data_IF_956922535866
#
_entry.id   IF_956922535866
#
_cell.length_a   1.000
_cell.length_b   1.000
_cell.length_c   1.000
_cell.angle_alpha   90.00
_cell.angle_beta   90.00
_cell.angle_gamma   90.00
#
_symmetry.space_group_name_H-M   'P 1'
#
loop_
_entity.id
_entity.type
_entity.pdbx_description
1 polymer ?
#
# COMPACT_ATOMS: atom_id res chain seq x y z
N UNK A 1 16.70 29.73 -26.36
CA UNK A 1 15.60 30.40 -25.25
C UNK A 1 16.84 30.53 -24.17
N UNK A 2 17.42 31.85 -23.94
CA UNK A 2 17.62 31.88 -22.72
C UNK A 2 16.81 32.03 -21.00
N UNK A 3 16.05 32.01 -21.60
CA UNK A 3 14.95 32.49 -20.40
C UNK A 3 14.74 30.61 -20.09
N UNK A 4 14.30 29.90 -20.95
CA UNK A 4 14.66 28.14 -20.28
C UNK A 4 16.01 28.03 -19.51
N UNK A 5 16.81 28.72 -20.11
CA UNK A 5 18.29 28.31 -19.47
C UNK A 5 18.26 28.13 -17.79
N UNK A 6 17.69 29.63 -17.84
CA UNK A 6 17.70 30.64 -16.15
C UNK A 6 16.50 29.84 -15.60
N UNK A 7 15.29 29.68 -16.30
CA UNK A 7 14.44 28.98 -15.15
C UNK A 7 14.66 27.39 -15.06
N UNK A 8 15.11 26.82 -15.50
CA UNK A 8 15.76 25.45 -15.03
C UNK A 8 17.25 25.50 -14.96
N UNK A 9 17.90 26.28 -14.71
CA UNK A 9 18.85 26.66 -14.12
C UNK A 9 20.03 25.44 -14.44
N UNK A 10 19.81 25.90 -15.95
CA UNK A 10 21.00 24.78 -17.15
C UNK A 10 22.50 25.33 -16.85
N UNK A 11 23.44 24.44 -16.72
CA UNK A 11 25.23 24.55 -16.67
C UNK A 11 25.60 24.26 -17.26
N UNK A 12 26.63 24.19 -17.74
CA UNK A 12 28.03 23.28 -18.28
C UNK A 12 29.28 22.85 -17.17
N UNK A 13 29.09 21.83 -17.41
CA UNK A 13 30.44 21.01 -16.34
C UNK A 13 31.74 21.34 -17.57
N UNK A 14 32.69 21.80 -17.59
CA UNK A 14 33.94 22.01 -18.78
C UNK A 14 34.25 20.47 -18.29
N UNK A 15 35.03 20.51 -19.82
CA UNK A 15 36.06 19.25 -19.79
C UNK A 15 37.27 19.10 -18.46
N UNK A 16 37.58 20.44 -17.99
CA UNK A 16 38.81 20.13 -17.23
C UNK A 16 38.44 20.05 -15.87
N UNK A 17 38.12 18.91 -15.60
CA UNK A 17 37.82 18.03 -14.23
C UNK A 17 38.69 18.94 -12.99
N UNK A 18 39.59 19.48 -12.85
CA UNK A 18 40.72 20.18 -11.97
C UNK A 18 39.77 21.41 -11.50
N UNK A 19 39.35 21.75 -12.69
CA UNK A 19 38.80 23.14 -12.64
C UNK A 19 37.78 23.58 -11.40
N UNK A 20 36.69 22.43 -11.56
CA UNK A 20 35.67 22.34 -9.94
C UNK A 20 36.34 21.78 -8.44
N UNK A 21 37.17 21.29 -8.63
CA UNK A 21 37.29 20.87 -7.25
C UNK A 21 38.88 21.88 -6.75
N UNK A 22 39.12 22.85 -7.69
CA UNK A 22 39.78 23.80 -6.99
C UNK A 22 39.35 25.31 -6.64
N UNK A 23 38.17 25.42 -7.34
CA UNK A 23 37.32 26.14 -7.39
C UNK A 23 36.20 26.25 -5.74
N UNK A 24 35.79 24.97 -6.01
CA UNK A 24 34.76 24.64 -4.82
C UNK A 24 35.61 24.53 -3.36
N UNK A 25 37.25 24.12 -3.06
CA UNK A 25 38.14 24.12 -2.48
C UNK A 25 38.24 25.83 -1.66
N UNK A 26 37.80 26.98 -3.01
CA UNK A 26 38.26 28.51 -2.49
C UNK A 26 36.88 28.58 -2.15
N UNK A 27 35.65 28.00 -1.76
CA UNK A 27 34.40 28.50 -1.69
C UNK A 27 34.57 27.61 0.26
N UNK A 28 35.81 27.12 0.07
CA UNK A 28 35.77 26.21 1.57
C UNK A 28 34.90 25.03 1.72
N UNK A 29 34.73 24.00 0.73
CA UNK A 29 34.45 23.08 0.52
C UNK A 29 35.39 21.79 0.46
N UNK A 30 35.07 20.77 1.80
CA UNK A 30 36.07 19.57 1.68
C UNK A 30 36.24 18.50 0.19
N UNK A 31 37.28 18.10 0.33
CA UNK A 31 36.81 16.75 -0.20
C UNK A 31 35.76 15.87 -0.10
N UNK A 32 36.05 15.74 1.23
CA UNK A 32 35.05 14.10 1.87
C UNK A 32 33.45 14.68 1.74
N UNK A 33 33.03 15.96 1.56
CA UNK A 33 31.68 16.55 1.58
C UNK A 33 31.44 16.71 0.07
N UNK A 34 32.24 16.91 -0.91
CA UNK A 34 31.92 16.92 -2.08
C UNK A 34 31.87 15.39 -2.90
N UNK A 35 32.68 14.46 -2.55
CA UNK A 35 32.39 12.93 -2.46
C UNK A 35 31.00 12.69 -1.95
N UNK A 36 30.74 12.26 -0.85
CA UNK A 36 29.37 12.03 -0.16
C UNK A 36 28.46 12.68 -1.06
N UNK A 37 28.46 13.87 -1.25
CA UNK A 37 27.39 14.49 -1.91
C UNK A 37 27.20 14.33 -3.51
N UNK A 38 28.57 13.48 -3.64
CA UNK A 38 28.70 13.01 -5.52
C UNK A 38 28.85 13.57 -6.71
N UNK A 39 29.81 14.87 -6.00
CA UNK A 39 30.29 15.80 -7.19
C UNK A 39 31.95 15.45 -7.47
N UNK A 40 32.55 15.10 -6.51
CA UNK A 40 34.17 14.19 -6.55
C UNK A 40 34.02 12.79 -6.66
N UNK A 41 34.77 12.48 -7.59
CA UNK A 41 34.83 10.92 -7.55
C UNK A 41 36.60 10.31 -7.28
N UNK A 42 36.74 9.63 -6.19
CA UNK A 42 38.22 9.03 -6.13
C UNK A 42 38.64 7.32 -6.88
N UNK A 43 39.61 7.69 -7.66
CA UNK A 43 40.44 6.49 -8.71
C UNK A 43 40.56 5.68 -7.70
N UNK A 44 41.19 4.60 -8.50
CA UNK A 44 41.63 3.29 -8.00
C UNK A 44 43.23 4.04 -7.85
N UNK A 45 43.38 4.48 -7.90
CA UNK A 45 45.23 5.43 -7.66
C UNK A 45 45.24 6.54 -6.26
N UNK A 46 43.89 6.78 -6.10
CA UNK A 46 43.71 7.64 -4.76
C UNK A 46 43.34 9.15 -5.50
N UNK A 47 43.80 9.28 -6.69
CA UNK A 47 43.42 10.40 -7.15
C UNK A 47 42.26 10.93 -7.29
N UNK A 48 41.73 12.40 -7.31
CA UNK A 48 40.46 12.85 -7.09
C UNK A 48 40.03 13.74 -8.37
N UNK A 49 38.60 13.49 -9.02
CA UNK A 49 38.49 13.97 -10.41
C UNK A 49 37.10 14.13 -10.17
N UNK A 50 36.58 15.80 -10.38
CA UNK A 50 35.14 16.10 -10.70
C UNK A 50 34.48 14.76 -11.22
N UNK A 51 33.02 14.54 -10.60
CA UNK A 51 32.05 13.18 -10.95
C UNK A 51 31.86 13.70 -12.92
N UNK A 52 31.40 15.09 -12.92
CA UNK A 52 31.00 15.58 -14.60
C UNK A 52 31.73 16.06 -14.87
N UNK A 53 32.12 16.07 -16.49
CA UNK A 53 32.71 16.77 -17.06
C UNK A 53 32.35 16.78 -18.61
N UNK A 54 32.46 17.63 -19.51
CA UNK A 54 31.96 17.90 -20.74
C UNK A 54 30.55 17.71 -20.61
N UNK A 55 29.76 18.10 -19.93
CA UNK A 55 28.39 17.93 -19.84
C UNK A 55 27.46 18.83 -19.89
N UNK A 56 26.93 19.46 -20.16
CA UNK A 56 25.42 20.16 -19.94
C UNK A 56 24.69 19.61 -18.84
N UNK A 57 24.62 20.51 -17.27
CA UNK A 57 24.24 20.12 -16.32
C UNK A 57 22.60 20.74 -16.27
N UNK A 58 21.79 19.48 -16.00
CA UNK A 58 20.57 20.04 -15.40
C UNK A 58 20.21 19.69 -14.04
N UNK A 59 20.05 20.47 -13.06
CA UNK A 59 20.27 20.60 -11.47
C UNK A 59 18.85 19.60 -10.81
N UNK A 60 18.91 18.86 -10.14
CA UNK A 60 17.63 17.91 -9.56
C UNK A 60 17.35 18.75 -8.73
N UNK A 61 16.23 18.91 -7.80
CA UNK A 61 15.65 19.92 -6.67
C UNK A 61 14.87 19.30 -5.94
N UNK A 62 15.05 19.19 -4.65
CA UNK A 62 14.14 18.94 -3.94
C UNK A 62 12.26 19.60 -4.24
N UNK A 63 11.65 19.35 -3.20
CA UNK A 63 10.31 19.84 -3.25
C UNK A 63 10.20 21.40 -2.66
N UNK A 64 11.24 21.82 -2.04
CA UNK A 64 11.60 23.20 -1.42
C UNK A 64 12.07 23.85 -2.71
N UNK A 65 13.08 23.63 -3.77
CA UNK A 65 13.83 24.12 -4.93
C UNK A 65 15.13 24.25 -4.51
N UNK A 66 15.62 23.57 -3.37
CA UNK A 66 16.84 23.31 -2.98
C UNK A 66 17.98 22.00 -4.14
N UNK A 67 18.57 22.54 -4.29
CA UNK A 67 19.98 21.59 -5.62
C UNK A 67 19.97 20.59 -4.67
N UNK A 68 20.06 19.46 -4.76
CA UNK A 68 20.10 18.03 -4.06
C UNK A 68 21.27 16.82 -5.30
N UNK A 69 21.35 17.17 -6.46
CA UNK A 69 21.94 16.54 -7.35
C UNK A 69 21.66 17.35 -8.66
N UNK A 70 22.14 16.43 -9.66
CA UNK A 70 22.41 16.83 -10.69
C UNK A 70 22.37 15.99 -11.81
N UNK A 71 21.25 16.05 -12.91
CA UNK A 71 21.75 15.09 -14.20
C UNK A 71 22.32 16.34 -15.56
N UNK A 72 22.99 15.13 -16.39
CA UNK A 72 24.34 15.52 -16.89
C UNK A 72 24.31 14.78 -18.10
N UNK A 73 24.22 15.58 -19.59
CA UNK A 73 23.97 15.13 -21.14
C UNK A 73 26.04 15.90 -21.35
N UNK A 74 26.26 14.20 -22.20
CA UNK A 74 27.33 14.36 -22.71
C UNK A 74 27.08 15.92 -23.70
N UNK A 75 27.82 16.61 -24.21
CA UNK A 75 28.13 17.41 -25.22
C UNK A 75 28.52 17.00 -27.09
N UNK A 76 29.39 15.92 -26.98
CA UNK A 76 30.27 15.12 -28.06
C UNK A 76 30.09 13.49 -27.45
N UNK A 77 29.83 13.07 -29.11
CA UNK A 77 30.12 11.19 -28.90
C UNK A 77 31.71 11.02 -28.28
N UNK A 78 32.64 11.91 -28.49
CA UNK A 78 33.72 11.23 -28.16
C UNK A 78 33.76 11.57 -26.73
N UNK A 79 33.03 12.14 -25.62
CA UNK A 79 33.05 11.81 -24.58
C UNK A 79 32.35 10.76 -23.89
N UNK A 80 33.63 10.23 -23.21
CA UNK A 80 33.43 8.85 -22.56
C UNK A 80 32.45 9.01 -21.82
N UNK A 81 31.69 7.66 -21.79
CA UNK A 81 30.24 7.67 -21.11
C UNK A 81 28.96 7.42 -21.60
N UNK A 82 27.49 7.13 -20.18
CA UNK A 82 26.64 7.17 -21.06
C UNK A 82 26.17 8.59 -21.37
N UNK A 83 24.93 8.62 -22.51
CA UNK A 83 24.30 9.50 -23.35
C UNK A 83 24.01 10.90 -21.74
N UNK A 84 23.11 10.20 -21.23
CA UNK A 84 23.18 10.82 -19.64
C UNK A 84 23.77 9.97 -18.23
N UNK A 85 23.81 10.98 -17.69
CA UNK A 85 24.42 10.25 -16.00
C UNK A 85 23.88 11.45 -15.35
N UNK A 86 23.26 10.47 -14.32
CA UNK A 86 22.94 11.59 -12.60
C UNK A 86 23.95 11.26 -11.49
N UNK A 87 23.79 11.93 -10.60
CA UNK A 87 24.59 12.07 -9.55
C UNK A 87 24.05 10.72 -8.70
N UNK A 88 25.25 9.98 -8.26
CA UNK A 88 25.13 8.76 -7.81
C UNK A 88 24.20 8.99 -6.49
N UNK A 89 23.64 7.79 -5.96
CA UNK A 89 23.30 7.89 -4.30
C UNK A 89 24.02 8.64 -3.54
N UNK A 90 23.20 9.39 -2.83
CA UNK A 90 23.93 10.51 -1.66
C UNK A 90 22.54 10.51 -0.65
N UNK A 91 22.95 10.99 0.66
CA UNK A 91 22.08 11.16 1.52
C UNK A 91 21.23 12.23 0.95
N UNK A 92 21.32 13.12 -0.17
CA UNK A 92 20.31 14.37 -0.11
C UNK A 92 19.52 13.69 -1.16
N UNK A 93 20.27 12.72 -2.24
CA UNK A 93 19.41 12.57 -3.65
C UNK A 93 18.96 11.13 -3.66
N UNK A 94 18.10 10.40 -3.15
CA UNK A 94 17.64 8.89 -3.51
C UNK A 94 17.11 8.70 -4.60
N UNK A 95 17.63 8.07 -5.44
CA UNK A 95 16.64 8.06 -7.03
C UNK A 95 15.59 7.13 -6.92
N UNK A 96 15.14 6.52 -6.25
CA UNK A 96 13.48 5.97 -5.65
C UNK A 96 12.93 6.83 -4.77
N UNK A 97 13.37 8.26 -4.88
CA UNK A 97 12.29 9.38 -3.92
C UNK A 97 12.21 10.42 -4.33
N UNK A 98 13.02 10.25 -5.67
CA UNK A 98 12.87 11.87 -6.34
C UNK A 98 12.19 11.77 -7.61
N UNK A 99 11.51 12.60 -7.57
CA UNK A 99 10.64 13.49 -9.15
C UNK A 99 11.27 14.60 -9.89
N UNK A 100 12.37 14.21 -11.31
CA UNK A 100 12.15 15.43 -11.67
C UNK A 100 11.01 16.06 -12.01
N UNK A 101 10.90 17.32 -12.05
CA UNK A 101 10.30 18.33 -12.69
C UNK A 101 9.27 18.87 -11.02
N UNK A 102 9.12 18.04 -10.29
CA UNK A 102 8.01 18.21 -9.44
C UNK A 102 8.14 19.17 -8.51
N UNK A 103 9.52 19.79 -8.30
CA UNK A 103 9.41 21.38 -7.73
C UNK A 103 8.68 22.36 -8.33
N UNK A 104 8.87 22.28 -9.70
CA UNK A 104 8.38 23.45 -10.70
C UNK A 104 6.28 23.39 -10.49
N UNK A 105 6.46 21.70 -11.02
CA UNK A 105 4.81 21.33 -11.40
C UNK A 105 3.63 21.29 -9.67
N UNK A 106 4.48 21.13 -8.44
CA UNK A 106 3.94 20.62 -7.12
C UNK A 106 2.83 21.72 -7.00
N UNK A 107 3.09 23.20 -7.13
CA UNK A 107 1.58 23.82 -6.96
C UNK A 107 1.05 23.29 -7.68
N UNK A 108 0.53 23.66 -9.24
CA UNK A 108 -0.12 22.93 -10.14
C UNK A 108 -0.72 21.51 -9.82
N UNK A 109 -0.12 20.66 -9.54
CA UNK A 109 -0.42 19.07 -9.31
C UNK A 109 -1.21 19.17 -7.77
N UNK A 110 -1.32 20.02 -7.18
CA UNK A 110 -1.49 19.72 -5.92
C UNK A 110 -2.98 20.52 -6.00
N UNK A 111 -3.46 21.86 -6.81
CA UNK A 111 -4.27 22.40 -7.37
C UNK A 111 -5.42 21.91 -8.36
N UNK A 112 -4.85 21.06 -9.21
CA UNK A 112 -5.76 19.81 -10.32
C UNK A 112 -5.73 18.61 -9.80
N UNK A 113 -5.09 18.07 -8.93
CA UNK A 113 -5.08 16.87 -8.11
C UNK A 113 -4.50 15.94 -9.71
N UNK A 114 -3.92 16.12 -10.39
CA UNK A 114 -3.38 15.33 -11.57
C UNK A 114 -1.77 15.74 -11.92
N UNK A 115 -1.49 14.82 -12.26
CA UNK A 115 0.13 15.18 -13.03
C UNK A 115 0.22 14.51 -14.46
N UNK A 116 1.25 14.75 -15.41
CA UNK A 116 1.80 14.15 -16.15
C UNK A 116 3.12 13.29 -16.12
N UNK A 117 3.33 11.76 -15.97
CA UNK A 117 4.57 11.12 -15.97
C UNK A 117 4.84 10.73 -17.02
N UNK A 118 6.60 11.02 -17.69
CA UNK A 118 7.52 11.01 -18.84
C UNK A 118 8.39 10.41 -18.25
N UNK A 119 8.76 9.44 -19.26
CA UNK A 119 10.27 9.21 -18.95
C UNK A 119 11.97 9.37 -18.61
N UNK A 120 11.80 10.32 -19.55
CA UNK A 120 12.78 10.95 -19.45
C UNK A 120 12.76 12.74 -18.14
N UNK A 121 13.93 13.56 -17.98
CA UNK A 121 13.99 14.36 -17.27
C UNK A 121 13.85 15.68 -18.13
N UNK A 122 14.55 15.39 -19.63
CA UNK A 122 14.25 16.64 -20.94
C UNK A 122 12.72 16.52 -21.13
N UNK A 123 12.04 15.10 -21.27
CA UNK A 123 10.65 15.43 -21.70
C UNK A 123 9.85 16.02 -20.65
N UNK A 124 10.22 15.96 -19.26
CA UNK A 124 9.52 17.13 -18.11
C UNK A 124 9.97 18.31 -18.56
N UNK A 125 11.09 18.81 -18.99
CA UNK A 125 11.52 20.59 -18.70
C UNK A 125 10.97 20.68 -20.31
N UNK A 126 10.90 20.19 -21.18
CA UNK A 126 10.21 20.88 -22.56
C UNK A 126 9.00 20.31 -22.52
N UNK A 127 7.60 19.51 -21.81
CA UNK A 127 6.48 19.68 -21.80
C UNK A 127 6.21 20.78 -20.75
N UNK A 128 6.62 21.37 -19.63
CA UNK A 128 6.61 22.29 -18.54
C UNK A 128 6.98 23.92 -19.26
N UNK A 129 8.19 23.60 -19.95
CA UNK A 129 7.80 24.97 -20.97
C UNK A 129 7.32 25.36 -21.90
N UNK A 130 6.38 24.70 -22.28
CA UNK A 130 5.65 24.46 -23.68
C UNK A 130 3.86 24.61 -22.56
N UNK A 131 3.76 24.62 -21.03
CA UNK A 131 2.77 25.01 -20.45
C UNK A 131 1.95 23.95 -19.65
N UNK A 132 2.83 22.70 -19.71
CA UNK A 132 1.95 21.32 -19.01
C UNK A 132 3.09 21.21 -17.77
N UNK A 133 2.81 22.59 -17.37
CA UNK A 133 3.60 22.27 -15.89
C UNK A 133 2.76 21.79 -14.65
N UNK A 134 2.69 20.12 -14.75
CA UNK A 134 2.49 19.61 -13.96
C UNK A 134 2.98 18.34 -14.41
N UNK A 135 3.75 17.82 -15.01
CA UNK A 135 4.33 16.83 -15.51
C UNK A 135 5.67 16.52 -14.86
N UNK A 136 6.08 15.45 -14.42
CA UNK A 136 6.73 14.79 -13.54
C UNK A 136 7.66 13.54 -14.78
N UNK A 137 9.09 13.55 -13.88
CA UNK A 137 9.70 12.39 -14.39
C UNK A 137 10.57 11.78 -13.48
N UNK A 138 10.58 9.69 -13.36
CA UNK A 138 12.00 9.37 -12.62
C UNK A 138 13.40 9.72 -12.84
N UNK A 139 14.23 9.73 -12.37
CA UNK A 139 15.59 9.70 -12.13
C UNK A 139 16.51 8.32 -13.32
N UNK A 140 15.79 7.84 -14.31
CA UNK A 140 16.14 7.16 -14.87
C UNK A 140 16.65 5.50 -14.12
N UNK A 141 15.62 5.71 -13.26
CA UNK A 141 15.18 3.76 -12.41
C UNK A 141 13.98 3.59 -12.51
N UNK A 142 13.27 2.57 -12.80
CA UNK A 142 11.91 2.02 -12.16
C UNK A 142 11.51 3.05 -10.84
N UNK A 143 10.51 3.61 -11.97
CA UNK A 143 9.39 4.19 -11.15
C UNK A 143 8.85 3.49 -9.86
N UNK A 144 8.62 4.13 -8.55
CA UNK A 144 8.73 2.95 -7.23
C UNK A 144 7.02 3.35 -6.50
N UNK A 145 6.75 2.96 -5.35
CA UNK A 145 5.80 3.02 -4.53
C UNK A 145 6.04 4.42 -4.00
N UNK A 146 7.40 4.90 -3.72
CA UNK A 146 7.31 6.00 -2.84
C UNK A 146 7.39 7.36 -3.61
N UNK A 147 7.51 7.13 -5.00
CA UNK A 147 7.17 8.33 -5.91
C UNK A 147 5.87 8.10 -6.16
N UNK A 148 4.96 7.26 -5.83
CA UNK A 148 3.58 7.19 -5.43
C UNK A 148 3.15 8.00 -4.73
N UNK A 149 3.48 7.68 -3.67
CA UNK A 149 3.35 7.98 -2.55
C UNK A 149 3.45 9.81 -2.33
N UNK A 150 4.47 10.54 -2.53
CA UNK A 150 4.94 11.45 -3.14
C UNK A 150 3.53 12.21 -3.21
N UNK A 151 3.24 11.51 -4.54
CA UNK A 151 2.52 12.38 -5.39
C UNK A 151 0.77 11.98 -4.74
N UNK A 152 0.64 10.98 -4.45
CA UNK A 152 -0.95 11.21 -2.84
C UNK A 152 -0.93 12.07 -1.30
N UNK A 153 0.47 12.65 -1.71
CA UNK A 153 0.69 13.42 -0.24
C UNK A 153 0.31 14.78 -0.49
N UNK A 154 0.11 14.72 -2.37
CA UNK A 154 -0.38 16.02 -3.13
C UNK A 154 -2.26 16.28 -3.10
N UNK A 155 -2.27 14.87 -2.84
CA UNK A 155 -3.35 14.38 -2.87
C UNK A 155 -4.11 14.47 -5.00
N UNK A 156 -3.12 13.95 -5.43
CA UNK A 156 -3.62 13.57 -6.84
C UNK A 156 -4.56 12.34 -7.01
N UNK A 157 -5.45 12.51 -7.84
CA UNK A 157 -6.35 11.38 -7.98
C UNK A 157 -7.00 11.11 -9.79
N UNK A 158 -5.75 11.54 -10.24
CA UNK A 158 -5.57 11.17 -12.13
C UNK A 158 -3.78 11.42 -12.09
N UNK A 159 -3.59 10.60 -13.27
CA UNK A 159 -2.60 10.32 -13.72
C UNK A 159 -2.59 10.29 -15.39
N UNK A 160 -1.47 10.68 -16.43
CA UNK A 160 -1.58 10.61 -17.54
C UNK A 160 -0.01 10.07 -17.77
N UNK A 161 0.08 8.89 -18.34
CA UNK A 161 1.55 8.26 -18.45
C UNK A 161 2.13 8.93 -20.13
N UNK A 162 2.18 9.65 -20.45
CA UNK A 162 2.92 9.99 -21.91
C UNK A 162 4.35 8.85 -21.69
N UNK A 163 4.48 7.98 -21.69
CA UNK A 163 5.43 6.72 -22.22
C UNK A 163 5.99 7.10 -23.70
N UNK A 164 7.13 6.95 -23.93
CA UNK A 164 8.27 6.78 -25.56
C UNK A 164 6.77 5.80 -26.41
N UNK A 165 7.01 5.77 -27.47
CA UNK A 165 6.01 5.09 -27.82
C UNK A 165 6.48 3.63 -28.63
N UNK A 166 7.65 3.19 -28.29
CA UNK A 166 8.30 1.64 -27.91
C UNK A 166 7.71 0.75 -27.00
N UNK A 167 8.48 -0.60 -27.64
CA UNK A 167 7.85 -0.99 -26.21
C UNK A 167 8.37 -1.19 -25.19
N UNK A 168 9.55 -0.86 -24.75
CA UNK A 168 10.01 -0.45 -23.33
C UNK A 168 8.82 0.73 -22.88
N UNK A 169 8.51 1.87 -23.57
CA UNK A 169 7.81 2.77 -22.64
C UNK A 169 6.31 1.96 -22.55
N UNK A 170 6.31 1.30 -23.82
CA UNK A 170 4.60 0.66 -23.35
C UNK A 170 4.60 -0.42 -21.87
N UNK A 171 5.73 -1.15 -22.23
CA UNK A 171 5.70 -1.97 -20.55
C UNK A 171 6.10 -1.24 -19.53
N UNK A 172 7.03 0.00 -19.79
CA UNK A 172 6.64 1.06 -18.55
C UNK A 172 5.37 1.68 -18.50
N UNK A 173 4.70 2.33 -19.29
CA UNK A 173 3.19 2.52 -18.49
C UNK A 173 2.04 1.39 -17.95
N UNK A 174 2.63 0.14 -18.47
CA UNK A 174 1.62 -1.13 -18.34
C UNK A 174 1.87 -1.11 -16.62
N UNK A 175 3.53 -0.68 -16.18
CA UNK A 175 4.26 -1.03 -14.79
C UNK A 175 3.48 -0.16 -14.05
N UNK A 176 3.79 1.48 -14.18
CA UNK A 176 3.74 2.61 -13.73
C UNK A 176 2.26 2.47 -13.39
N UNK A 177 1.03 2.48 -14.38
CA UNK A 177 0.16 2.67 -13.78
C UNK A 177 -0.68 1.51 -13.21
N UNK A 178 0.04 0.17 -13.28
CA UNK A 178 -0.36 -0.59 -12.04
C UNK A 178 0.04 0.08 -10.64
N UNK A 179 1.21 0.89 -10.22
CA UNK A 179 1.38 1.18 -8.91
C UNK A 179 0.36 2.13 -8.57
N UNK A 180 -0.15 3.43 -9.62
CA UNK A 180 -1.28 4.28 -9.54
C UNK A 180 -2.66 3.60 -9.22
N UNK A 181 -2.96 2.48 -9.69
CA UNK A 181 -4.44 1.89 -9.87
C UNK A 181 -4.03 1.09 -8.65
N UNK A 182 -3.48 0.47 -7.60
CA UNK A 182 -3.08 0.02 -6.67
C UNK A 182 -3.45 0.68 -5.40
N UNK A 183 -3.20 2.30 -5.33
CA UNK A 183 -3.76 3.15 -4.94
C UNK A 183 -5.16 4.22 -5.01
N UNK A 184 -5.95 3.62 -5.65
CA UNK A 184 -7.10 4.15 -6.45
C UNK A 184 -7.08 5.45 -7.20
N UNK A 185 -6.10 5.74 -7.81
CA UNK A 185 -5.54 6.71 -8.55
C UNK A 185 -6.18 6.29 -9.86
N UNK A 186 -6.80 7.09 -10.84
CA UNK A 186 -7.21 7.15 -12.17
C UNK A 186 -6.24 7.62 -13.13
N UNK A 187 -5.98 6.27 -13.93
CA UNK A 187 -4.60 6.64 -14.65
C UNK A 187 -5.56 6.24 -16.00
N UNK A 188 -4.75 7.51 -17.35
CA UNK A 188 -4.68 7.54 -18.30
C UNK A 188 -2.99 7.54 -18.98
N UNK A 189 -3.19 6.63 -20.21
CA UNK A 189 -2.48 6.52 -21.37
C UNK A 189 -2.70 7.42 -22.25
N UNK A 190 -1.22 8.19 -22.81
CA UNK A 190 -0.89 8.61 -23.98
C UNK A 190 -0.85 8.46 -24.69
N UNK A 191 -1.55 8.23 -26.03
CA UNK A 191 -1.20 7.47 -27.31
C UNK A 191 0.03 7.78 -27.55
N UNK A 192 1.05 7.94 -27.27
CA UNK A 192 2.44 8.48 -28.50
C UNK A 192 2.77 7.42 -29.78
N UNK A 193 2.66 8.11 -30.64
CA UNK A 193 3.09 7.36 -31.60
C UNK A 193 4.49 6.33 -32.10
N UNK A 194 4.57 5.30 -32.51
CA UNK A 194 5.83 4.48 -32.30
C UNK A 194 6.87 4.99 -33.40
N UNK A 195 8.02 5.10 -32.02
CA UNK A 195 9.76 5.90 -32.42
C UNK A 195 9.22 7.16 -32.32
N UNK A 196 8.34 7.41 -31.37
CA UNK A 196 8.34 9.13 -30.87
C UNK A 196 8.13 8.90 -29.36
N UNK A 197 8.80 10.08 -28.83
CA UNK A 197 9.00 10.98 -27.57
C UNK A 197 7.85 12.18 -27.14
N UNK A 198 7.55 12.37 -25.97
CA UNK A 198 7.03 13.71 -25.46
C UNK A 198 7.39 15.35 -26.07
N UNK A 199 9.40 14.86 -26.56
CA UNK A 199 10.00 16.04 -26.92
C UNK A 199 10.28 16.06 -28.33
N UNK A 200 10.12 15.13 -28.93
CA UNK A 200 9.57 14.75 -30.67
C UNK A 200 8.37 15.28 -30.82
N UNK A 201 6.95 14.70 -30.19
CA UNK A 201 6.00 15.47 -30.90
C UNK A 201 6.02 16.67 -30.47
N UNK A 202 6.56 18.01 -29.56
CA UNK A 202 6.71 18.97 -29.32
C UNK A 202 7.11 19.74 -30.39
N UNK A 203 8.47 18.82 -30.90
CA UNK A 203 9.17 19.48 -31.96
C UNK A 203 8.71 19.74 -33.18
N UNK A 204 7.77 18.51 -33.64
CA UNK A 204 7.29 18.23 -34.79
C UNK A 204 5.65 19.03 -35.30
N UNK A 205 5.00 19.55 -33.73
CA UNK A 205 3.40 19.58 -34.03
C UNK A 205 3.72 20.89 -32.78
N UNK A 206 4.53 20.86 -31.88
CA UNK A 206 4.50 22.14 -31.40
C UNK A 206 3.45 21.31 -29.72
N UNK A 207 2.90 22.56 -28.96
CA UNK A 207 1.56 21.93 -27.31
C UNK A 207 0.64 22.20 -28.03
N UNK A 208 -0.09 22.12 -29.41
CA UNK A 208 -1.51 21.69 -29.69
C UNK A 208 -1.26 20.05 -29.79
N UNK A 209 -0.54 19.87 -30.60
CA UNK A 209 -0.28 18.31 -31.03
C UNK A 209 0.04 17.15 -29.60
N UNK A 210 0.58 17.73 -28.67
CA UNK A 210 0.65 17.12 -27.52
C UNK A 210 -0.72 16.73 -26.69
N UNK A 211 -1.28 18.18 -27.03
CA UNK A 211 -2.91 18.52 -26.34
C UNK A 211 -3.60 17.63 -26.82
N UNK A 212 -3.86 17.60 -28.23
CA UNK A 212 -4.64 16.44 -28.80
C UNK A 212 -4.54 15.62 -28.62
N UNK A 213 -3.10 14.61 -28.16
CA UNK A 213 -3.15 13.29 -27.68
C UNK A 213 -3.45 13.57 -26.22
N UNK A 214 -3.02 14.65 -25.27
CA UNK A 214 -3.73 14.71 -23.85
C UNK A 214 -5.21 14.17 -24.28
N UNK A 215 -5.77 14.87 -25.00
CA UNK A 215 -7.55 14.51 -24.99
C UNK A 215 -7.84 13.62 -25.16
N UNK A 216 -6.99 12.62 -26.41
CA UNK A 216 -7.53 11.68 -26.51
C UNK A 216 -7.02 10.30 -25.51
N UNK A 217 -6.09 10.61 -24.60
CA UNK A 217 -5.36 9.67 -23.54
C UNK A 217 -6.61 8.48 -23.44
N UNK A 218 -6.25 7.46 -23.56
CA UNK A 218 -7.36 6.29 -23.03
C UNK A 218 -6.78 5.57 -21.39
N UNK A 219 -8.06 5.36 -21.05
CA UNK A 219 -7.84 4.65 -19.93
C UNK A 219 -7.07 3.85 -20.08
N UNK A 220 -7.07 3.05 -18.74
CA UNK A 220 -5.09 2.50 -18.41
C UNK A 220 -5.91 0.84 -18.38
N UNK A 221 -7.30 0.49 -18.41
CA UNK A 221 -7.81 -1.08 -18.74
C UNK A 221 -7.58 -1.04 -20.23
N UNK A 222 -8.33 0.02 -21.06
CA UNK A 222 -8.34 -0.23 -22.53
C UNK A 222 -7.26 -0.08 -22.42
N UNK A 223 -6.13 0.61 -22.55
CA UNK A 223 -5.01 0.37 -23.03
C UNK A 223 -4.60 -1.09 -22.26
N UNK A 224 -4.51 -1.53 -21.36
CA UNK A 224 -4.17 -3.17 -21.35
C UNK A 224 -4.53 -4.10 -21.99
N UNK A 225 -5.95 -4.08 -22.40
CA UNK A 225 -6.23 -4.97 -23.00
C UNK A 225 -5.83 -4.66 -24.52
N UNK A 226 -5.90 -3.77 -25.07
CA UNK A 226 -4.93 -2.93 -26.13
C UNK A 226 -3.62 -3.46 -26.35
N UNK A 227 -3.10 -3.90 -25.36
CA UNK A 227 -1.72 -3.99 -25.33
C UNK A 227 -0.90 -5.40 -25.12
N UNK A 228 -1.74 -6.31 -24.49
CA UNK A 228 -1.84 -7.41 -23.93
C UNK A 228 -2.39 -8.19 -25.64
N UNK A 229 -3.63 -7.53 -26.08
CA UNK A 229 -3.79 -7.74 -26.97
C UNK A 229 -3.49 -8.39 -28.67
N UNK A 230 -1.89 -7.68 -28.47
CA UNK A 230 -0.95 -7.25 -29.77
C UNK A 230 -0.06 -8.90 -29.46
N UNK A 231 0.04 -9.12 -28.68
CA UNK A 231 0.47 -10.89 -27.85
C UNK A 231 -0.03 -11.70 -28.09
N UNK A 232 -1.60 -11.96 -28.30
CA UNK A 232 -2.09 -12.82 -27.98
C UNK A 232 -3.39 -12.35 -29.09
N UNK A 233 -3.67 -13.76 -30.11
CA UNK A 233 -4.98 -14.04 -30.39
C UNK A 233 -5.89 -14.49 -29.59
N UNK A 234 -7.02 -13.12 -30.38
CA UNK A 234 -8.22 -13.12 -29.62
C UNK A 234 -8.98 -14.31 -29.83
N UNK A 235 -9.21 -14.78 -31.31
CA UNK A 235 -9.97 -15.99 -31.54
C UNK A 235 -9.72 -17.07 -31.22
N UNK A 236 -8.48 -17.96 -30.21
CA UNK A 236 -7.86 -18.28 -29.71
C UNK A 236 -8.70 -18.47 -28.20
N UNK A 237 -9.74 -19.51 -28.05
CA UNK A 237 -10.58 -19.74 -26.83
C UNK A 237 -8.95 -19.44 -25.26
N UNK A 238 -8.09 -20.61 -25.87
CA UNK A 238 -7.09 -20.60 -25.04
C UNK A 238 -6.23 -19.29 -24.41
N UNK A 239 -5.97 -18.68 -25.68
CA UNK A 239 -5.27 -17.22 -25.44
C UNK A 239 -5.99 -16.01 -24.95
N UNK A 240 -7.13 -15.99 -25.25
CA UNK A 240 -8.06 -15.04 -24.63
C UNK A 240 -8.38 -15.43 -23.16
N UNK A 241 -8.30 -16.08 -22.90
CA UNK A 241 -8.47 -17.12 -21.25
C UNK A 241 -6.82 -16.38 -20.60
N UNK A 242 -5.66 -16.74 -21.12
CA UNK A 242 -4.85 -16.44 -20.50
C UNK A 242 -4.45 -14.97 -20.99
N UNK A 243 -4.81 -14.10 -21.22
CA UNK A 243 -5.13 -12.38 -21.59
C UNK A 243 -5.96 -11.93 -20.20
N UNK A 244 -6.80 -12.56 -20.28
CA UNK A 244 -8.46 -12.32 -19.49
C UNK A 244 -7.42 -12.54 -18.08
N UNK A 245 -7.36 -13.75 -17.94
CA UNK A 245 -6.83 -13.93 -16.41
C UNK A 245 -5.19 -13.32 -15.61
N UNK A 246 -4.70 -12.61 -16.88
CA UNK A 246 -3.50 -12.35 -16.51
C UNK A 246 -4.05 -10.37 -16.04
N UNK A 247 -4.96 -9.80 -17.19
CA UNK A 247 -5.15 -8.86 -16.34
C UNK A 247 -6.32 -9.14 -15.10
N UNK A 248 -7.16 -10.13 -14.66
CA UNK A 248 -7.44 -10.45 -13.62
C UNK A 248 -6.84 -10.40 -12.47
N UNK A 249 -5.92 -11.04 -12.31
CA UNK A 249 -4.66 -10.82 -11.64
C UNK A 249 -4.11 -9.91 -10.87
N UNK A 250 -4.04 -8.44 -12.19
CA UNK A 250 -3.60 -7.91 -12.05
C UNK A 250 -4.49 -6.84 -11.29
N UNK A 251 -5.99 -6.80 -11.65
CA UNK A 251 -7.17 -6.22 -10.92
C UNK A 251 -7.51 -6.27 -9.66
N UNK A 252 -6.99 -7.86 -9.38
CA UNK A 252 -7.23 -8.41 -8.09
C UNK A 252 -6.30 -8.15 -7.15
N UNK A 253 -5.38 -7.59 -7.19
CA UNK A 253 -4.43 -7.01 -6.72
C UNK A 253 -4.13 -5.67 -6.13
N UNK A 254 -5.25 -4.68 -6.39
CA UNK A 254 -5.63 -3.40 -6.08
C UNK A 254 -6.26 -3.69 -4.82
N UNK A 255 -6.00 -2.49 -4.04
CA UNK A 255 -6.71 -2.12 -2.47
C UNK A 255 -7.82 -1.77 -2.39
N UNK A 256 -8.61 -1.29 -3.36
CA UNK A 256 -9.84 -0.55 -3.44
C UNK A 256 -10.94 -1.69 -4.06
N UNK A 257 -11.38 -2.49 -3.17
CA UNK A 257 -12.60 -3.43 -3.42
C UNK A 257 -13.97 -2.72 -4.52
N UNK A 258 -13.79 -1.58 -4.42
CA UNK A 258 -15.19 -0.92 -5.20
C UNK A 258 -14.51 -1.11 -7.12
N UNK A 259 -13.10 -0.16 -7.01
CA UNK A 259 -12.74 -0.06 -7.83
C UNK A 259 -12.43 -1.47 -8.39
N UNK A 260 -11.83 -2.65 -8.02
CA UNK A 260 -11.53 -4.13 -8.15
C UNK A 260 -12.76 -4.11 -9.13
N UNK A 261 -14.05 -4.27 -8.51
CA UNK A 261 -15.88 -5.02 -8.78
C UNK A 261 -15.83 -4.01 -10.42
N UNK A 262 -15.49 -2.73 -10.26
CA UNK A 262 -15.85 -1.77 -11.32
C UNK A 262 -15.16 -2.32 -12.54
N UNK A 263 -13.74 -2.61 -12.15
CA UNK A 263 -12.52 -2.70 -13.20
C UNK A 263 -13.14 -4.60 -14.17
N UNK A 264 -13.40 -4.97 -12.73
CA UNK A 264 -13.93 -6.47 -13.36
C UNK A 264 -15.09 -6.34 -14.23
N UNK A 265 -15.65 -5.58 -14.12
CA UNK A 265 -17.34 -5.42 -14.66
C UNK A 265 -16.50 -4.43 -16.30
N UNK A 266 -16.08 -3.49 -16.54
CA UNK A 266 -14.97 -2.94 -17.60
C UNK A 266 -14.39 -4.14 -18.55
N UNK A 267 -14.08 -4.98 -17.85
CA UNK A 267 -12.94 -6.00 -18.12
C UNK A 267 -13.78 -6.76 -19.25
N UNK A 268 -14.66 -7.32 -18.06
CA UNK A 268 -15.83 -8.38 -19.13
C UNK A 268 -16.47 -7.55 -20.48
N UNK A 269 -17.21 -6.43 -20.33
CA UNK A 269 -17.21 -5.32 -21.21
C UNK A 269 -16.50 -5.43 -22.86
N UNK A 270 -15.22 -5.01 -22.51
CA UNK A 270 -14.10 -5.01 -23.63
C UNK A 270 -13.58 -6.30 -23.95
N UNK A 271 -13.59 -6.84 -23.12
CA UNK A 271 -13.40 -8.54 -23.95
C UNK A 271 -14.34 -9.21 -24.68
N UNK A 272 -15.70 -8.78 -24.14
CA UNK A 272 -17.23 -9.52 -24.57
C UNK A 272 -17.32 -10.84 -24.14
N UNK A 273 -16.83 -11.03 -22.57
CA UNK A 273 -16.87 -12.36 -21.75
C UNK A 273 -18.18 -11.76 -20.66
N UNK A 274 -18.48 -12.60 -20.42
CA UNK A 274 -19.76 -12.54 -19.23
C UNK A 274 -19.12 -12.51 -18.28
N UNK A 275 -19.44 -10.97 -17.64
CA UNK A 275 -18.98 -10.83 -15.65
C UNK A 275 -18.56 -11.77 -15.32
N UNK A 276 -19.60 -12.69 -14.70
CA UNK A 276 -19.27 -14.38 -14.24
C UNK A 276 -17.83 -15.04 -14.05
N UNK A 277 -17.31 -15.03 -15.54
CA UNK A 277 -16.48 -15.86 -16.21
C UNK A 277 -15.15 -14.85 -15.88
N UNK A 278 -14.96 -13.13 -15.75
CA UNK A 278 -14.00 -12.36 -15.10
C UNK A 278 -13.86 -12.66 -13.46
N UNK A 279 -14.78 -13.11 -12.82
CA UNK A 279 -14.85 -13.55 -11.06
C UNK A 279 -15.85 -12.17 -10.41
N UNK A 280 -16.35 -11.62 -10.89
CA UNK A 280 -17.42 -10.42 -10.79
C UNK A 280 -18.56 -11.02 -9.86
N UNK A 281 -18.46 -10.65 -8.62
CA UNK A 281 -19.36 -11.30 -7.60
C UNK A 281 -18.97 -12.54 -7.02
N UNK A 282 -17.81 -13.30 -7.52
CA UNK A 282 -17.28 -14.42 -7.12
C UNK A 282 -16.41 -13.24 -6.14
N UNK A 283 -17.30 -13.84 -5.08
CA UNK A 283 -16.25 -13.60 -3.63
C UNK A 283 -14.73 -14.61 -3.58
N UNK A 284 -13.46 -14.15 -3.46
CA UNK A 284 -11.78 -15.03 -3.73
C UNK A 284 -12.19 -16.40 -3.04
N UNK A 285 -13.07 -17.04 -3.67
CA UNK A 285 -12.23 -18.54 -3.75
C UNK A 285 -11.03 -19.05 -3.84
N UNK A 286 -10.08 -18.94 -3.03
CA UNK A 286 -8.94 -19.31 -2.85
C UNK A 286 -7.84 -18.09 -3.93
N UNK A 287 -7.10 -17.48 -3.10
CA UNK A 287 -5.73 -17.20 -2.59
C UNK A 287 -5.69 -16.48 -1.20
N UNK A 288 -4.76 -17.27 -0.48
CA UNK A 288 -4.35 -16.68 0.63
C UNK A 288 -4.10 -15.26 0.55
N UNK A 289 -4.83 -14.38 0.82
CA UNK A 289 -4.24 -12.69 0.66
C UNK A 289 -3.60 -12.24 1.99
N UNK A 290 -2.06 -12.31 2.17
CA UNK A 290 -1.27 -11.37 2.73
C UNK A 290 -2.44 -10.15 3.39
N UNK A 291 -2.96 -9.79 3.58
CA UNK A 291 -3.29 -8.04 3.67
C UNK A 291 -2.10 -7.59 4.48
N UNK A 292 -1.66 -6.68 3.60
CA UNK A 292 -0.85 -5.66 3.89
C UNK A 292 -1.89 -4.78 3.65
N UNK A 293 -2.20 -4.17 5.03
CA UNK A 293 -3.00 -2.96 5.05
C UNK A 293 -2.46 -2.02 4.82
N UNK A 294 -3.79 -0.90 4.43
CA UNK A 294 -3.17 0.26 4.63
C UNK A 294 -4.63 1.55 4.31
N UNK A 295 -5.78 1.91 4.75
CA UNK A 295 -6.95 2.60 4.25
C UNK A 295 -7.89 3.51 5.56
N UNK A 296 -7.25 4.15 6.29
CA UNK A 296 -7.77 5.39 7.23
C UNK A 296 -8.58 4.56 7.92
N UNK A 297 -7.73 4.47 9.12
CA UNK A 297 -8.47 4.76 10.62
C UNK A 297 -7.57 5.81 11.47
N UNK A 298 -8.38 6.34 12.04
CA UNK A 298 -8.60 7.05 13.09
C UNK A 298 -7.74 6.08 14.35
N UNK A 299 -6.43 5.75 14.24
CA UNK A 299 -5.62 4.79 14.62
C UNK A 299 -6.45 4.03 15.11
N UNK A 300 -7.08 3.17 14.58
CA UNK A 300 -8.04 1.77 14.56
C UNK A 300 -6.39 0.89 14.89
N UNK A 301 -5.74 0.69 15.27
CA UNK A 301 -5.28 -0.14 16.06
C UNK A 301 -6.25 -1.95 16.41
N UNK A 302 -5.44 -2.81 15.47
CA UNK A 302 -6.17 -4.16 15.53
C UNK A 302 -6.33 -4.14 17.06
N UNK A 303 -7.50 -4.56 17.19
CA UNK A 303 -7.48 -4.90 18.99
C UNK A 303 -7.45 -6.21 18.55
N UNK A 304 -6.18 -6.24 19.07
CA UNK A 304 -6.08 -8.75 19.02
C UNK A 304 -6.90 -8.86 19.48
N UNK A 305 -7.44 -8.55 21.03
CA UNK A 305 -8.48 -9.16 21.21
C UNK A 305 -10.06 -9.25 20.89
N UNK A 306 -10.65 -7.76 20.19
CA UNK A 306 -11.54 -7.76 19.24
C UNK A 306 -11.43 -9.47 18.55
N UNK A 307 -10.39 -9.68 17.74
CA UNK A 307 -10.20 -10.49 16.65
C UNK A 307 -10.40 -11.95 17.68
N UNK A 308 -9.97 -12.07 18.65
CA UNK A 308 -9.75 -13.18 19.17
C UNK A 308 -11.77 -13.19 19.78
N UNK A 309 -12.26 -12.31 20.64
CA UNK A 309 -13.40 -12.77 20.77
C UNK A 309 -14.94 -12.22 19.54
N UNK A 310 -14.55 -11.68 18.65
CA UNK A 310 -15.24 -11.94 17.17
C UNK A 310 -15.08 -13.45 16.57
N UNK A 311 -13.85 -14.23 16.82
CA UNK A 311 -13.90 -15.58 16.30
C UNK A 311 -14.80 -16.75 17.35
N UNK A 312 -14.58 -16.27 18.48
CA UNK A 312 -15.69 -16.63 19.58
C UNK A 312 -16.91 -16.94 19.35
N UNK A 313 -17.41 -15.48 19.02
CA UNK A 313 -18.80 -15.20 18.91
C UNK A 313 -19.05 -15.81 17.42
N UNK A 314 -18.39 -16.27 16.38
CA UNK A 314 -18.40 -16.63 15.30
C UNK A 314 -18.52 -18.39 15.39
N UNK A 315 -18.12 -18.96 16.33
CA UNK A 315 -18.05 -20.66 16.51
C UNK A 315 -19.41 -20.55 17.48
N UNK A 316 -19.78 -19.51 18.64
CA UNK A 316 -21.00 -20.17 19.06
C UNK A 316 -21.82 -19.88 18.39
N UNK A 317 -22.12 -18.54 17.48
CA UNK A 317 -23.42 -18.32 16.84
C UNK A 317 -24.05 -19.18 15.76
N UNK A 318 -22.66 -19.93 15.23
CA UNK A 318 -22.95 -20.46 13.86
C UNK A 318 -22.92 -22.49 14.03
N UNK A 319 -21.80 -22.30 15.20
CA UNK A 319 -22.03 -23.72 16.06
C UNK A 319 -22.64 -24.64 16.72
N UNK A 320 -22.70 -23.02 18.31
CA UNK A 320 -23.20 -23.94 19.34
C UNK A 320 -24.92 -24.15 19.36
N UNK A 321 -25.55 -24.13 18.08
CA UNK A 321 -26.99 -24.64 18.53
C UNK A 321 -26.61 -26.09 18.05
N UNK A 322 -25.84 -26.37 17.20
CA UNK A 322 -25.22 -27.81 16.83
C UNK A 322 -24.81 -28.59 17.22
N UNK A 323 -23.12 -28.18 17.84
CA UNK A 323 -22.79 -28.41 18.85
C UNK A 323 -22.86 -28.20 20.25
N UNK A 324 -23.56 -28.96 21.38
CA UNK A 324 -24.21 -28.82 22.54
C UNK A 324 -22.42 -28.74 23.27
N UNK A 325 -21.77 -30.08 23.25
CA UNK A 325 -19.94 -29.71 23.71
C UNK A 325 -19.30 -28.33 23.46
N UNK A 326 -19.52 -27.58 22.42
CA UNK A 326 -18.80 -26.35 21.65
C UNK A 326 -19.68 -25.59 23.13
N UNK A 327 -20.93 -25.39 22.75
CA UNK A 327 -21.34 -24.44 24.24
C UNK A 327 -21.30 -24.71 25.16
N UNK A 328 -21.13 -25.94 25.85
CA UNK A 328 -21.11 -25.95 27.18
C UNK A 328 -19.66 -25.87 27.40
N UNK A 329 -18.61 -26.13 26.91
CA UNK A 329 -17.26 -25.66 27.07
C UNK A 329 -17.30 -23.96 27.25
N UNK A 330 -18.06 -23.50 26.28
CA UNK A 330 -18.19 -21.74 26.53
C UNK A 330 -18.53 -21.41 27.54
N UNK A 331 -20.04 -22.04 28.01
CA UNK A 331 -20.74 -21.63 29.22
C UNK A 331 -20.12 -22.07 30.12
N UNK A 332 -19.53 -22.70 30.51
CA UNK A 332 -18.44 -23.50 31.97
C UNK A 332 -17.98 -22.54 32.32
N UNK A 333 -16.90 -21.62 30.92
CA UNK A 333 -15.66 -21.49 31.28
C UNK A 333 -16.05 -19.47 31.00
N UNK A 334 -16.52 -18.81 30.33
CA UNK A 334 -17.07 -17.62 30.23
C UNK A 334 -17.89 -16.79 30.74
N UNK A 335 -18.11 -15.73 31.23
CA UNK A 335 -18.50 -14.80 31.72
C UNK A 335 -18.58 -13.62 30.88
N UNK A 336 -19.92 -12.67 30.77
CA UNK A 336 -19.35 -11.34 30.09
C UNK A 336 -18.20 -11.02 30.22
N UNK A 337 -17.75 -10.57 31.84
CA UNK A 337 -16.22 -9.89 31.94
C UNK A 337 -15.56 -10.22 31.39
N UNK A 338 -15.13 -11.32 30.70
CA UNK A 338 -14.21 -11.99 29.92
C UNK A 338 -14.07 -11.19 29.01
N UNK A 339 -14.83 -10.29 27.95
CA UNK A 339 -15.13 -9.83 27.16
C UNK A 339 -14.18 -8.57 27.24
N UNK A 340 -13.33 -7.94 26.62
CA UNK A 340 -12.91 -6.60 27.00
C UNK A 340 -13.56 -5.87 26.00
N UNK A 341 -14.14 -6.16 25.24
CA UNK A 341 -14.59 -5.58 23.68
C UNK A 341 -15.96 -5.62 24.24
N UNK A 342 -16.85 -3.79 24.42
CA UNK A 342 -18.31 -4.12 24.96
C UNK A 342 -19.30 -4.13 23.95
N UNK A 343 -19.14 -4.54 22.91
CA UNK A 343 -20.00 -4.61 21.71
C UNK A 343 -20.11 -6.17 21.84
N UNK A 344 -18.29 -7.05 21.70
CA UNK A 344 -18.58 -8.51 21.87
C UNK A 344 -19.19 -8.72 22.83
N UNK A 345 -19.06 -8.79 24.10
CA UNK A 345 -19.91 -8.41 25.26
C UNK A 345 -21.45 -8.56 25.41
N UNK A 346 -21.27 -7.79 24.39
CA UNK A 346 -23.29 -7.49 24.40
C UNK A 346 -23.40 -8.31 23.65
N UNK A 347 -23.24 -9.30 22.22
CA UNK A 347 -23.31 -9.93 21.77
C UNK A 347 -23.48 -11.26 22.34
N UNK A 348 -22.49 -11.77 23.37
CA UNK A 348 -22.52 -12.88 23.92
C UNK A 348 -23.22 -12.83 25.32
N UNK A 349 -23.58 -11.30 25.58
CA UNK A 349 -25.08 -11.51 26.69
C UNK A 349 -26.34 -11.95 25.95
N UNK A 350 -26.67 -11.37 25.00
CA UNK A 350 -27.91 -11.48 24.28
C UNK A 350 -28.09 -12.92 23.89
N UNK A 351 -26.88 -13.75 23.30
CA UNK A 351 -27.18 -14.93 23.00
C UNK A 351 -27.25 -15.76 24.19
N UNK A 352 -25.94 -15.73 24.97
CA UNK A 352 -26.43 -16.40 26.55
C UNK A 352 -27.90 -16.28 26.61
N UNK A 353 -28.18 -15.02 27.38
CA UNK A 353 -29.97 -14.54 27.50
C UNK A 353 -30.97 -15.56 26.71
N UNK A 354 -30.77 -15.25 25.34
CA UNK A 354 -31.51 -16.41 24.98
C UNK A 354 -31.78 -17.45 24.86
N UNK A 355 -30.49 -18.24 24.56
CA UNK A 355 -30.43 -19.44 25.00
C UNK A 355 -30.83 -20.27 26.17
N UNK A 356 -30.55 -19.30 27.78
CA UNK A 356 -30.52 -19.91 28.97
C UNK A 356 -32.23 -19.95 29.27
N UNK A 357 -32.67 -18.57 28.82
CA UNK A 357 -34.51 -18.33 28.65
C UNK A 357 -35.04 -18.83 27.81
N UNK A 358 -34.74 -20.01 27.24
CA UNK A 358 -35.01 -21.19 26.30
C UNK A 358 -35.77 -20.05 24.47
N UNK A 359 -35.51 -19.30 24.56
CA UNK A 359 -36.36 -18.36 23.36
C UNK A 359 -35.06 -19.23 22.10
N UNK A 360 -35.83 -18.72 20.96
CA UNK A 360 -35.22 -19.46 19.24
C UNK A 360 -33.49 -18.66 19.75
N UNK A 361 -32.62 -19.14 18.94
CA UNK A 361 -31.08 -18.74 18.80
C UNK A 361 -30.73 -18.93 17.56
N UNK A 362 -31.65 -18.59 16.60
CA UNK A 362 -31.19 -18.62 15.22
C UNK A 362 -30.72 -17.17 15.08
N UNK A 363 -29.89 -17.17 13.46
CA UNK A 363 -29.64 -15.46 13.27
C UNK A 363 -30.21 -14.77 12.65
N UNK A 364 -31.53 -15.40 12.59
CA UNK A 364 -32.72 -14.05 12.66
C UNK A 364 -33.08 -13.62 13.41
N UNK A 365 -32.96 -14.16 14.64
CA UNK A 365 -33.77 -13.60 15.94
C UNK A 365 -32.90 -12.99 16.46
N UNK A 366 -31.41 -13.31 16.54
CA UNK A 366 -30.55 -12.50 17.02
C UNK A 366 -30.48 -11.00 16.50
N UNK A 367 -30.39 -11.07 14.79
CA UNK A 367 -30.33 -9.82 14.11
C UNK A 367 -31.44 -8.94 14.64
N UNK A 368 -32.73 -9.26 15.07
CA UNK A 368 -34.21 -8.62 15.35
C UNK A 368 -33.98 -7.96 16.57
N UNK A 369 -32.81 -8.35 17.61
CA UNK A 369 -32.60 -7.82 19.16
C UNK A 369 -31.08 -6.57 18.84
N UNK A 370 -30.89 -6.84 17.40
CA UNK A 370 -29.89 -5.73 17.40
C UNK A 370 -29.90 -3.77 17.63
N UNK A 371 -29.19 -3.20 18.10
CA UNK A 371 -29.81 -2.47 18.23
C UNK A 371 -29.19 -0.92 17.72
N UNK A 372 -28.41 -0.88 17.94
CA UNK A 372 -27.22 -0.13 17.18
C UNK A 372 -26.43 -0.37 15.77
N UNK A 373 -26.42 0.31 14.47
CA UNK A 373 -25.63 -0.24 13.47
C UNK A 373 -24.22 -1.11 13.47
N UNK A 374 -23.35 -0.54 14.68
CA UNK A 374 -22.11 -1.31 14.84
C UNK A 374 -22.53 -2.77 15.13
N UNK A 375 -23.31 -2.76 16.12
CA UNK A 375 -23.68 -4.58 16.45
C UNK A 375 -24.48 -5.04 15.19
N UNK A 376 -25.35 -4.48 14.40
CA UNK A 376 -25.65 -4.94 13.14
C UNK A 376 -24.11 -5.30 11.85
N UNK A 377 -23.52 -4.21 11.78
CA UNK A 377 -22.15 -4.75 11.05
C UNK A 377 -21.43 -5.88 12.19
N UNK A 378 -21.18 -5.14 12.61
CA UNK A 378 -19.94 -6.41 13.42
C UNK A 378 -20.68 -8.05 13.14
N UNK A 379 -22.25 -8.43 13.90
CA UNK A 379 -23.05 -9.48 13.36
C UNK A 379 -23.26 -10.00 12.19
N UNK A 380 -23.00 -9.12 11.15
CA UNK A 380 -23.06 -9.49 9.47
C UNK A 380 -21.61 -9.91 9.34
N UNK A 381 -20.33 -9.74 10.32
CA UNK A 381 -19.08 -9.77 9.76
C UNK A 381 -18.78 -11.32 10.52
N UNK A 382 -19.41 -11.69 11.51
CA UNK A 382 -19.45 -12.91 12.23
C UNK A 382 -20.32 -14.17 11.39
N UNK A 383 -21.82 -13.55 11.15
CA UNK A 383 -22.10 -14.54 9.97
C UNK A 383 -21.33 -14.59 8.67
N UNK A 384 -20.97 -13.75 8.02
CA UNK A 384 -20.18 -13.96 6.78
C UNK A 384 -19.02 -14.92 6.63
N UNK A 385 -18.30 -15.11 7.21
CA UNK A 385 -17.31 -16.00 7.43
C UNK A 385 -17.32 -17.14 8.03
N UNK A 386 -16.89 -18.17 7.06
CA UNK A 386 -16.91 -19.63 6.92
C UNK A 386 -16.32 -20.36 8.51
N UNK A 387 -16.86 -21.55 8.84
CA UNK A 387 -16.31 -22.30 10.27
C UNK A 387 -15.58 -23.24 9.52
N UNK A 388 -14.59 -23.54 10.02
CA UNK A 388 -13.88 -25.00 10.16
C UNK A 388 -14.86 -25.70 11.29
N UNK A 389 -15.94 -26.52 11.23
CA UNK A 389 -16.45 -27.48 11.71
C UNK A 389 -15.89 -28.73 12.25
N UNK A 390 -14.61 -29.12 11.36
CA UNK A 390 -13.65 -30.35 11.99
C UNK A 390 -12.82 -30.00 13.49
N UNK A 391 -12.28 -28.78 13.38
CA UNK A 391 -11.83 -27.65 14.23
C UNK A 391 -12.12 -27.26 14.93
N UNK A 392 -13.56 -26.76 14.78
CA UNK A 392 -14.14 -26.19 16.21
C UNK A 392 -14.18 -26.08 17.40
N UNK A 393 -14.00 -27.69 18.34
CA UNK A 393 -13.73 -27.58 19.46
C UNK A 393 -12.46 -27.06 19.82
N UNK A 394 -11.40 -27.91 19.19
CA UNK A 394 -9.91 -27.03 19.13
C UNK A 394 -9.76 -25.76 19.68
N UNK A 395 -10.01 -25.35 17.99
CA UNK A 395 -10.60 -23.72 18.24
C UNK A 395 -10.80 -22.92 19.67
N UNK A 396 -12.01 -23.69 20.00
CA UNK A 396 -13.01 -23.08 20.56
C UNK A 396 -11.69 -22.96 22.41
N UNK A 397 -11.05 -24.19 22.29
CA UNK A 397 -10.55 -24.28 23.27
C UNK A 397 -9.44 -23.06 23.62
N UNK A 398 -8.63 -23.58 22.24
CA UNK A 398 -7.47 -22.12 22.57
C UNK A 398 -8.12 -20.65 22.74
N UNK A 399 -9.02 -20.34 22.37
CA UNK A 399 -9.35 -19.14 22.48
C UNK A 399 -9.94 -18.80 23.37
N UNK A 400 -10.81 -19.96 24.43
CA UNK A 400 -11.31 -19.58 26.13
C UNK A 400 -10.29 -19.69 26.45
N UNK A 401 -9.02 -20.68 26.27
CA UNK A 401 -7.77 -20.63 27.39
C UNK A 401 -7.54 -18.80 27.04
N UNK A 402 -7.47 -18.33 25.71
CA UNK A 402 -6.71 -17.09 25.53
C UNK A 402 -7.07 -15.83 26.44
N UNK A 403 -8.49 -16.07 25.87
CA UNK A 403 -9.45 -14.77 27.39
C UNK A 403 -9.41 -15.37 28.18
N UNK A 404 -9.28 -16.30 29.55
CA UNK A 404 -9.26 -16.52 30.29
C UNK A 404 -8.16 -16.09 31.09
N UNK A 405 -6.71 -16.33 30.32
CA UNK A 405 -5.23 -15.79 30.45
C UNK A 405 -5.20 -14.20 30.24
N UNK A 406 -5.84 -13.39 29.54
CA UNK A 406 -5.83 -12.30 29.53
C UNK A 406 -6.63 -11.54 30.82
N UNK A 407 -7.80 -11.99 30.67
CA UNK A 407 -8.48 -11.51 31.39
C UNK A 407 -7.67 -11.52 33.26
N UNK A 408 -7.13 -12.81 33.48
CA UNK A 408 -6.28 -12.95 34.46
C UNK A 408 -5.09 -11.78 34.98
N UNK A 409 -4.54 -12.06 33.51
CA UNK A 409 -3.42 -10.69 33.16
C UNK A 409 -3.80 -8.95 33.66
N UNK A 410 -5.18 -8.90 33.10
CA UNK A 410 -5.61 -7.61 33.43
C UNK A 410 -6.05 -7.56 34.49
N UNK A 411 -6.94 -8.60 35.40
CA UNK A 411 -7.19 -8.43 37.41
C UNK A 411 -6.11 -8.33 37.74
N UNK A 412 -4.64 -8.56 37.62
CA UNK A 412 -3.50 -8.73 38.24
C UNK A 412 -2.99 -7.64 38.10
N UNK A 413 -2.86 -6.69 37.36
CA UNK A 413 -2.53 -5.30 36.51
C UNK A 413 -3.39 -4.15 37.10
N UNK A 414 -4.70 -4.60 37.05
CA UNK A 414 -5.72 -3.64 37.98
C UNK A 414 -4.78 -3.32 39.44
N UNK A 415 -4.96 -4.46 40.63
CA UNK A 415 -4.48 -5.00 41.32
C UNK A 415 -3.37 -3.85 41.63
N UNK A 416 -2.26 -4.37 40.51
CA UNK A 416 -0.98 -3.55 40.96
C UNK A 416 -0.67 -1.95 40.73
N UNK A 417 -1.52 -1.97 39.55
CA UNK A 417 -1.39 -0.48 39.20
C UNK A 417 -2.28 0.53 40.74
N UNK A 418 -3.48 0.09 41.11
CA UNK A 418 -4.58 0.42 42.30
C UNK A 418 -3.18 0.78 43.71
N UNK A 419 -2.53 -0.66 44.05
CA UNK A 419 -1.51 -0.55 44.91
C UNK A 419 -0.64 0.59 44.36
N UNK A 420 -0.07 1.08 43.02
CA UNK A 420 1.10 1.66 42.78
C UNK A 420 0.68 3.25 43.05
N UNK A 421 -1.21 3.46 42.57
CA UNK A 421 -1.26 5.03 42.74
C UNK A 421 -1.69 5.22 44.17
N UNK A 422 -1.30 4.54 44.85
CA UNK A 422 -0.88 5.57 46.07
C UNK A 422 -2.36 6.18 46.85
N UNK A 423 -3.40 5.98 46.51
CA UNK A 423 -4.60 5.92 47.15
C UNK A 423 -5.74 5.11 48.23
N UNK A 424 -4.30 4.07 48.55
CA UNK A 424 -5.08 3.46 49.37
C UNK A 424 -4.73 3.21 50.99
N UNK A 425 -5.69 2.92 51.67
CA UNK A 425 -5.04 2.71 53.35
C UNK A 425 -3.68 1.73 53.23
N UNK A 426 -3.45 1.77 54.56
CA UNK A 426 -1.90 0.40 54.30
C UNK A 426 -2.61 -1.11 54.43
N UNK A 427 -4.18 -1.16 55.16
CA UNK A 427 -4.82 -2.02 55.26
C UNK A 427 -5.50 -2.21 53.90
N UNK A 428 -5.95 -1.49 52.78
CA UNK A 428 -6.63 -1.77 51.93
C UNK A 428 -5.46 -2.24 50.81
N UNK A 429 -4.10 -1.88 50.71
CA UNK A 429 -2.68 -2.60 50.07
C UNK A 429 -1.71 -4.08 50.90
N UNK A 430 -2.89 -4.27 51.90
CA UNK A 430 -1.88 -5.50 52.15
C UNK A 430 -3.33 -6.43 52.02
N UNK A 431 -4.75 -6.40 52.18
CA UNK A 431 -5.87 -6.78 51.55
C UNK A 431 -5.62 -7.34 49.60
N UNK A 432 -5.25 -5.72 48.81
CA UNK A 432 -4.94 -6.25 47.37
C UNK A 432 -3.34 -6.98 47.03
N UNK A 433 -2.48 -7.00 47.96
CA UNK A 433 -1.37 -7.66 47.69
C UNK A 433 -1.68 -8.98 48.21
N UNK A 434 -2.47 -10.19 49.12
CA UNK A 434 -2.53 -11.20 49.51
C UNK A 434 -3.58 -11.73 48.27
N UNK A 435 -4.35 -10.52 47.90
CA UNK A 435 -5.58 -10.93 46.21
C UNK A 435 -4.23 -11.00 45.16
N UNK A 436 -3.71 -10.32 44.84
CA UNK A 436 -2.79 -10.20 43.96
C UNK A 436 -1.92 -12.17 43.80
N UNK A 437 -1.04 -12.11 45.16
CA UNK A 437 -0.85 -13.27 45.12
C UNK A 437 -1.54 -14.61 45.14
N UNK A 438 -2.63 -14.51 45.81
CA UNK A 438 -3.68 -15.81 45.68
C UNK A 438 -3.84 -15.80 43.83
N UNK A 439 -4.31 -15.18 42.79
CA UNK A 439 -4.48 -14.89 42.03
C UNK A 439 -3.22 -15.33 41.09
N UNK A 440 -2.31 -15.51 41.61
CA UNK A 440 -0.83 -15.55 40.91
C UNK A 440 -0.19 -17.06 41.19
N UNK A 441 -1.01 -17.33 42.23
CA UNK A 441 -0.69 -18.96 42.43
C UNK A 441 -2.06 -19.59 41.72
N UNK A 442 -2.69 -18.93 40.99
CA UNK A 442 -3.96 -19.78 40.85
C UNK A 442 -4.27 -19.68 38.97
N UNK A 443 -3.70 -19.91 38.18
CA UNK A 443 -3.74 -19.22 37.30
C UNK A 443 -4.84 -20.10 36.26
N UNK A 444 -5.77 -19.34 35.19
CA UNK A 444 -6.69 -19.94 34.77
C UNK A 444 -6.70 -21.41 34.27
N UNK A 445 -7.59 -22.31 34.37
CA UNK A 445 -7.63 -23.59 34.24
C UNK A 445 -8.92 -23.54 33.20
N UNK A 446 -8.91 -24.39 32.03
CA UNK A 446 -10.11 -24.64 31.10
C UNK A 446 -10.97 -25.34 31.87
N UNK A 447 -12.16 -25.73 32.12
CA UNK A 447 -12.39 -26.81 32.40
C UNK A 447 -13.84 -27.91 31.41
N UNK A 448 -13.04 -28.65 30.98
CA UNK A 448 -13.71 -29.53 30.43
C UNK A 448 -14.10 -30.14 31.33
N UNK A 449 -15.78 -30.79 30.57
CA UNK A 449 -16.62 -31.71 31.10
C UNK A 449 -15.97 -33.14 30.47
N UNK A 450 -16.23 -33.75 31.50
CA UNK A 450 -14.85 -35.48 31.29
C UNK A 450 -16.02 -36.50 31.28
N UNK A 451 -16.56 -36.08 29.84
CA UNK A 451 -17.53 -37.07 29.25
C UNK A 451 -16.94 -37.57 27.43
N UNK A 452 -16.25 -36.52 27.00
CA UNK A 452 -15.71 -36.26 25.81
C UNK A 452 -14.03 -36.29 25.59
N UNK A 453 -13.59 -37.24 26.10
CA UNK A 453 -11.93 -37.77 25.30
C UNK A 453 -11.80 -38.96 24.36
N UNK A 454 -11.46 -38.58 23.28
CA UNK A 454 -11.07 -39.31 22.41
C UNK A 454 -9.46 -38.69 22.06
N UNK A 455 -8.61 -39.01 21.91
CA UNK A 455 -7.10 -38.54 22.61
C UNK A 455 -6.90 -37.51 20.81
N UNK A 456 -6.59 -36.53 21.15
CA UNK A 456 -5.56 -35.49 20.26
C UNK A 456 -4.33 -35.05 20.98
N UNK A 457 -3.85 -35.73 21.44
CA UNK A 457 -1.79 -35.63 21.18
C UNK A 457 -1.17 -36.13 20.76
N UNK A 458 -0.16 -36.57 19.54
CA UNK A 458 0.59 -37.29 19.63
C UNK A 458 1.96 -36.95 20.44
N UNK A 459 1.94 -38.15 21.26
CA UNK A 459 3.34 -38.07 22.04
C UNK A 459 4.27 -37.80 21.17
N UNK A 460 5.51 -36.66 21.56
CA UNK A 460 7.03 -36.78 21.60
C UNK A 460 7.15 -35.69 21.25
#
# INVERSE_FOLDING_TARGET
DLDFIELFKIGFAPKRGTLFGKYMKKLGATSEILEKVGLIKTLQDGSKRAFFSNRIIFPILDPSGGVIGFSARKISEEAIGPKYVNTPETPLFKKSQTLYGLSFSRRRIAKEKRAIVVEGQIDALRLIQEGFNLTIAGQGTAFTEEHVSELLNLGITKVYLAMDGDVAGKQAASKIGNLFQKEGVEVYVIPIPEGKDPDTLLKEGGPPAFAELLEKAVDYLSFLVSYFSKEHDLSSPSQKNQLIQTIVERIRGWDHPLMVHESLRKLARLTQVPEKLVGVGQEEMGRSTFVKRQGSLSEVTIDPKRVLETDLLRWLFLLGRESPSLFKLIQTNLRPEHFSVSICRRLFSLYMENRLGGKETDLLTLANHLESPEEQLLFSEIVQKKVNTERAEEGVLETVTKMLQHYWMEEREKIKIKIQSGSCSEEEVLELAKRFDALKRSPPKVEIAQDQIAPLLPLE
#
